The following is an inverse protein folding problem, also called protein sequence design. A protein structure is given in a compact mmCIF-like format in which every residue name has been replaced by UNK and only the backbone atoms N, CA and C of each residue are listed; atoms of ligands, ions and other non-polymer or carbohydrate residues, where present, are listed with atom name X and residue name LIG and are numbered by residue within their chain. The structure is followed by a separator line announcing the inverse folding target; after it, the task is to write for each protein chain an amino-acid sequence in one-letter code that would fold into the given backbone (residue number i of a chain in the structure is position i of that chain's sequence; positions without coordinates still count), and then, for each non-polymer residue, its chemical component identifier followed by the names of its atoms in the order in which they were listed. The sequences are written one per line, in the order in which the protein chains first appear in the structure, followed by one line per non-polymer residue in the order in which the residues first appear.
data_IF_783796573040
#
_entry.id   IF_783796573040
#
_cell.length_a   1.000
_cell.length_b   1.000
_cell.length_c   1.000
_cell.angle_alpha   90.00
_cell.angle_beta   90.00
_cell.angle_gamma   90.00
#
_symmetry.space_group_name_H-M   'P 1'
#
loop_
_entity.id
_entity.type
_entity.pdbx_description
1 polymer ?
#
# COMPACT_ATOMS: atom_id res chain seq x y z
N UNK A 1 12.64 -55.46 -45.97
CA UNK A 1 11.92 -55.13 -45.59
C UNK A 1 12.24 -53.79 -44.55
N UNK A 2 12.43 -52.73 -44.79
CA UNK A 2 11.48 -51.56 -44.69
C UNK A 2 10.91 -51.24 -43.43
N UNK A 3 11.72 -50.39 -42.82
CA UNK A 3 10.92 -49.47 -41.72
C UNK A 3 11.83 -48.80 -41.05
N UNK A 4 12.25 -47.61 -41.62
CA UNK A 4 12.12 -46.08 -41.23
C UNK A 4 11.38 -45.89 -39.40
N UNK A 5 12.13 -45.56 -38.14
CA UNK A 5 11.99 -44.98 -37.62
C UNK A 5 10.60 -43.90 -37.71
N UNK A 6 9.56 -43.54 -37.23
CA UNK A 6 8.85 -42.78 -37.33
C UNK A 6 9.30 -41.82 -35.73
N UNK A 7 9.22 -40.67 -36.71
CA UNK A 7 9.48 -39.42 -35.61
C UNK A 7 8.21 -38.80 -34.32
N UNK A 8 8.57 -39.30 -33.49
CA UNK A 8 7.85 -39.02 -32.25
C UNK A 8 7.47 -37.45 -31.97
N UNK A 9 6.61 -36.94 -32.76
CA UNK A 9 5.99 -35.39 -33.09
C UNK A 9 5.27 -35.57 -31.91
N UNK A 10 6.09 -35.15 -30.31
CA UNK A 10 4.99 -34.93 -29.17
C UNK A 10 4.38 -33.22 -29.62
N UNK A 11 3.10 -33.33 -29.89
CA UNK A 11 2.25 -31.73 -29.93
C UNK A 11 1.54 -31.75 -28.59
N UNK A 12 2.52 -30.70 -28.21
CA UNK A 12 1.75 -30.02 -26.80
C UNK A 12 1.23 -29.41 -26.98
N UNK A 13 -0.42 -29.64 -26.62
CA UNK A 13 -1.15 -28.79 -26.71
C UNK A 13 -1.58 -28.03 -25.64
N UNK A 14 -1.01 -26.98 -25.63
CA UNK A 14 -1.61 -25.88 -24.19
C UNK A 14 -2.53 -25.61 -24.30
N UNK A 15 -3.46 -26.42 -23.26
CA UNK A 15 -4.84 -26.03 -23.08
C UNK A 15 -4.78 -24.49 -22.28
N UNK A 16 -4.75 -23.61 -22.69
CA UNK A 16 -5.28 -22.34 -22.53
C UNK A 16 -6.61 -22.62 -21.30
N UNK A 17 -5.77 -22.58 -20.31
CA UNK A 17 -7.35 -22.49 -18.99
C UNK A 17 -7.54 -20.75 -19.18
N UNK A 18 -9.24 -20.58 -19.88
CA UNK A 18 -9.36 -19.29 -19.70
C UNK A 18 -10.16 -19.19 -18.41
N UNK A 19 -9.24 -18.07 -17.49
CA UNK A 19 -9.43 -17.74 -16.13
C UNK A 19 -10.88 -16.76 -16.22
N UNK A 20 -12.23 -17.78 -15.87
CA UNK A 20 -13.44 -16.92 -15.62
C UNK A 20 -13.23 -15.52 -14.92
N UNK A 21 -12.80 -14.28 -15.72
CA UNK A 21 -12.91 -13.16 -14.32
C UNK A 21 -14.54 -12.86 -14.01
N UNK A 22 -14.53 -13.16 -13.19
CA UNK A 22 -15.79 -12.42 -12.70
C UNK A 22 -16.21 -11.15 -13.28
N UNK A 23 -16.88 -10.99 -14.07
CA UNK A 23 -17.53 -9.75 -14.43
C UNK A 23 -18.51 -9.50 -13.26
N UNK A 24 -18.04 -8.73 -12.33
CA UNK A 24 -19.02 -8.32 -11.56
C UNK A 24 -20.31 -7.07 -12.37
N UNK A 25 -21.38 -7.07 -12.07
CA UNK A 25 -22.20 -6.41 -13.11
C UNK A 25 -22.06 -4.90 -12.20
N UNK A 26 -22.05 -4.13 -13.44
CA UNK A 26 -21.45 -2.33 -12.98
C UNK A 26 -22.60 -1.86 -12.52
N UNK A 27 -23.86 -2.06 -12.30
CA UNK A 27 -24.86 -1.01 -13.15
C UNK A 27 -25.92 -0.59 -11.56
N UNK A 28 -25.02 -0.73 -10.51
CA UNK A 28 -25.31 0.06 -9.32
C UNK A 28 -24.42 0.86 -8.90
N UNK A 29 -24.32 2.23 -8.80
CA UNK A 29 -23.06 3.14 -8.12
C UNK A 29 -24.06 2.79 -6.66
N UNK A 30 -23.42 1.80 -6.06
CA UNK A 30 -23.57 1.99 -4.19
C UNK A 30 -22.12 3.05 -4.05
N UNK A 31 -23.48 3.87 -3.64
CA UNK A 31 -22.27 5.03 -2.72
C UNK A 31 -21.55 4.86 -1.85
N UNK A 32 -20.20 5.13 -2.76
CA UNK A 32 -19.29 4.54 -2.32
C UNK A 32 -18.43 5.24 -0.94
N UNK A 33 -18.79 4.20 0.01
CA UNK A 33 -18.26 4.47 1.25
C UNK A 33 -17.64 5.48 2.10
N UNK A 34 -17.75 6.68 1.92
CA UNK A 34 -17.23 7.76 2.13
C UNK A 34 -16.32 7.98 3.44
N UNK A 35 -15.02 8.14 3.23
CA UNK A 35 -14.32 8.14 4.89
C UNK A 35 -13.39 9.36 4.98
N UNK A 36 -12.93 10.30 5.88
CA UNK A 36 -11.76 11.36 6.09
C UNK A 36 -10.59 10.79 6.38
N UNK A 37 -9.85 11.43 6.16
CA UNK A 37 -8.24 10.83 6.25
C UNK A 37 -7.10 12.44 6.38
N UNK A 38 -6.80 12.35 8.03
CA UNK A 38 -5.52 13.06 7.95
C UNK A 38 -4.39 12.55 8.14
N UNK A 39 -3.48 12.98 7.10
CA UNK A 39 -1.92 12.59 7.61
C UNK A 39 -0.82 13.57 7.83
N UNK A 40 0.18 13.30 8.57
CA UNK A 40 1.23 13.67 8.90
C UNK A 40 2.34 13.68 9.36
N UNK A 41 3.53 13.54 9.81
CA UNK A 41 4.39 13.30 10.25
C UNK A 41 4.78 13.71 11.54
N UNK A 42 5.34 13.39 12.68
CA UNK A 42 5.03 13.64 14.11
C UNK A 42 6.74 13.90 13.97
N UNK A 43 7.09 15.37 14.89
CA UNK A 43 7.98 15.20 15.41
C UNK A 43 9.28 14.23 15.86
N UNK A 44 8.24 13.27 16.45
CA UNK A 44 9.67 12.20 16.89
C UNK A 44 10.20 11.06 15.71
N UNK A 45 9.46 11.78 14.29
CA UNK A 45 9.30 11.52 13.23
C UNK A 45 8.48 10.28 12.47
N UNK A 46 7.26 9.62 13.13
CA UNK A 46 6.17 8.68 13.24
C UNK A 46 5.71 8.94 12.01
N UNK A 47 4.60 8.32 11.40
CA UNK A 47 3.90 8.92 10.30
C UNK A 47 2.39 8.23 11.13
N UNK A 48 1.80 9.47 11.10
CA UNK A 48 0.67 9.68 12.22
C UNK A 48 -1.02 9.29 10.14
N UNK A 49 -1.19 8.52 10.46
CA UNK A 49 -2.73 8.40 9.96
C UNK A 49 -3.99 8.16 10.33
N UNK A 50 -4.80 9.30 10.55
CA UNK A 50 -5.75 9.81 11.18
C UNK A 50 -6.80 8.73 9.85
N UNK A 51 -8.16 8.06 10.01
CA UNK A 51 -9.57 7.58 9.40
C UNK A 51 -10.69 7.89 10.44
N UNK A 52 -11.43 9.07 10.03
CA UNK A 52 -12.85 8.55 10.24
C UNK A 52 -13.35 8.07 9.16
N UNK A 53 -14.38 7.36 9.24
CA UNK A 53 -15.16 6.45 8.72
C UNK A 53 -16.81 7.01 8.58
N UNK A 54 -17.24 7.36 7.70
CA UNK A 54 -19.02 8.08 7.55
C UNK A 54 -19.72 6.30 6.97
N UNK A 55 -19.43 5.17 7.09
CA UNK A 55 -19.79 4.01 7.07
C UNK A 55 -19.40 3.34 8.06
N UNK A 56 -20.19 2.29 8.21
CA UNK A 56 -19.80 0.63 8.77
C UNK A 56 -18.96 -0.29 8.04
N UNK A 57 -18.82 0.29 6.97
CA UNK A 57 -17.53 -0.87 6.25
C UNK A 57 -16.27 -0.72 6.65
N UNK A 58 -15.86 -1.61 6.48
CA UNK A 58 -14.10 -1.78 6.68
C UNK A 58 -13.56 -1.00 5.84
N UNK A 59 -12.23 -0.76 6.65
CA UNK A 59 -11.53 -0.01 5.64
C UNK A 59 -9.91 -0.80 5.96
N UNK A 60 -8.96 -0.24 4.39
CA UNK A 60 -7.93 -0.64 4.96
C UNK A 60 -6.38 0.10 4.74
N UNK A 61 -5.94 0.90 5.67
CA UNK A 61 -4.78 1.67 5.17
C UNK A 61 -3.41 0.57 4.97
N UNK A 62 -2.80 0.89 3.77
CA UNK A 62 -2.03 0.70 3.52
C UNK A 62 -0.53 1.83 3.49
N UNK A 63 0.73 1.10 3.76
CA UNK A 63 2.09 2.01 3.11
C UNK A 63 2.85 1.39 2.36
N UNK A 64 2.88 2.05 0.75
CA UNK A 64 3.50 1.26 -0.18
C UNK A 64 4.64 2.10 -0.31
N UNK A 65 5.75 1.13 -0.95
CA UNK A 65 7.07 1.79 -1.24
C UNK A 65 7.25 2.45 -2.48
N UNK A 66 8.24 2.80 -3.14
CA UNK A 66 8.16 3.29 -4.64
C UNK A 66 7.90 2.17 -5.57
N UNK A 67 8.11 0.95 -5.29
CA UNK A 67 7.98 -0.15 -6.74
C UNK A 67 6.54 -0.92 -6.57
N UNK A 68 5.87 -0.03 -5.13
CA UNK A 68 4.10 -0.42 -4.63
C UNK A 68 4.12 -1.78 -3.73
N UNK A 69 5.34 -1.53 -3.29
CA UNK A 69 4.90 -3.27 -2.49
C UNK A 69 4.58 -2.52 -1.08
N UNK A 70 3.86 -3.52 -0.37
CA UNK A 70 2.93 -3.07 0.97
C UNK A 70 4.18 -3.24 1.67
N UNK A 71 4.34 -1.97 2.38
CA UNK A 71 5.67 -2.17 3.78
C UNK A 71 5.08 -2.08 5.17
N UNK A 72 3.32 -1.95 5.02
CA UNK A 72 2.49 -1.82 6.27
C UNK A 72 1.53 -2.10 5.66
N UNK A 73 0.71 -2.65 5.82
CA UNK A 73 -1.05 -3.03 6.23
C UNK A 73 -1.82 -2.98 7.73
N UNK A 74 -2.93 -2.39 7.82
CA UNK A 74 -3.75 -2.41 8.67
C UNK A 74 -5.42 -2.01 8.21
N UNK A 75 -6.37 -3.42 8.85
CA UNK A 75 -7.57 -3.26 8.45
C UNK A 75 -8.65 -2.71 9.88
N UNK A 76 -9.02 -1.84 9.50
CA UNK A 76 -10.07 -0.93 10.38
C UNK A 76 -11.40 -2.07 9.76
N UNK A 77 -11.49 -2.41 11.37
CA UNK A 77 -13.00 -3.53 11.48
C UNK A 77 -14.73 -2.50 11.24
N UNK A 78 -15.56 -3.26 10.60
CA UNK A 78 -17.20 -2.59 10.82
C UNK A 78 -17.09 -1.89 11.91
N UNK A 79 -16.59 -1.82 13.62
CA UNK A 79 -17.33 -1.30 14.37
C UNK A 79 -16.21 -0.04 15.06
N UNK A 80 -15.33 0.02 13.85
CA UNK A 80 -14.49 1.39 14.50
C UNK A 80 -14.73 2.45 13.49
N UNK A 81 -15.46 3.27 14.37
CA UNK A 81 -15.85 4.74 13.61
C UNK A 81 -14.44 5.42 13.06
N UNK A 82 -13.87 5.68 13.71
CA UNK A 82 -12.25 6.54 13.77
C UNK A 82 -11.27 5.48 14.56
N UNK A 83 -9.89 5.71 13.68
CA UNK A 83 -8.65 5.41 14.12
C UNK A 83 -7.73 6.04 13.80
N UNK A 84 -6.82 6.00 14.62
CA UNK A 84 -5.86 6.96 14.76
C UNK A 84 -4.11 5.86 14.68
N UNK A 85 -3.58 5.86 13.16
CA UNK A 85 -2.21 4.54 13.11
C UNK A 85 -1.61 5.39 13.30
N UNK A 86 -0.40 5.08 14.06
CA UNK A 86 0.81 5.47 14.30
C UNK A 86 1.98 4.57 14.18
N UNK A 87 2.31 4.58 12.75
CA UNK A 87 3.38 4.26 12.32
C UNK A 87 4.84 4.22 12.39
N UNK A 88 5.53 3.21 12.69
CA UNK A 88 7.09 3.59 13.32
C UNK A 88 7.75 3.45 12.05
N UNK A 89 8.15 4.33 11.21
CA UNK A 89 8.52 4.56 9.87
C UNK A 89 10.51 4.37 10.01
N UNK A 90 10.80 4.45 11.28
CA UNK A 90 12.76 4.57 11.09
C UNK A 90 13.48 3.47 11.07
N UNK A 91 12.72 2.51 10.27
CA UNK A 91 13.57 1.49 9.98
C UNK A 91 13.68 1.45 8.40
N UNK A 92 12.33 2.30 7.66
CA UNK A 92 12.37 2.75 6.23
C UNK A 92 13.70 3.47 5.64
N UNK A 93 14.19 2.80 4.20
CA UNK A 93 15.35 4.06 4.05
C UNK A 93 14.15 5.33 3.65
N UNK A 94 14.80 6.52 3.46
CA UNK A 94 14.33 7.88 3.29
C UNK A 94 14.01 7.66 1.48
N UNK A 95 12.80 7.62 1.15
CA UNK A 95 12.08 8.19 0.19
C UNK A 95 10.75 8.83 -0.11
N UNK A 96 9.69 8.38 -1.16
CA UNK A 96 8.98 8.62 -1.62
C UNK A 96 7.75 7.40 -1.25
N UNK A 97 6.99 7.63 -0.31
CA UNK A 97 6.13 6.37 0.19
C UNK A 97 4.79 7.02 -0.32
N UNK A 98 3.50 5.65 -0.65
CA UNK A 98 2.24 6.22 -0.68
C UNK A 98 1.52 5.40 0.37
N UNK A 99 0.43 6.37 0.94
CA UNK A 99 -0.33 5.66 1.85
C UNK A 99 -1.70 5.61 0.82
N UNK A 100 -2.03 4.57 0.93
CA UNK A 100 -3.40 4.10 0.08
C UNK A 100 -4.46 3.89 1.20
N UNK A 101 -5.22 4.29 0.98
CA UNK A 101 -6.99 4.32 1.93
C UNK A 101 -7.93 3.86 0.81
N UNK A 102 -8.68 2.31 0.93
CA UNK A 102 -9.48 1.64 0.31
C UNK A 102 -10.41 0.94 1.47
N UNK A 103 -11.89 1.62 0.99
CA UNK A 103 -13.12 0.75 1.63
C UNK A 103 -13.35 -0.16 1.10
N UNK A 104 -12.66 -0.83 -0.09
CA UNK A 104 -13.04 -1.97 -1.15
C UNK A 104 -13.92 -1.33 -2.53
N UNK A 105 -14.03 -0.45 -2.71
CA UNK A 105 -14.93 0.21 -3.44
C UNK A 105 -14.27 1.65 -4.46
N UNK A 106 -13.67 2.40 -3.47
CA UNK A 106 -13.02 3.43 -3.62
C UNK A 106 -11.27 3.39 -2.99
N UNK A 107 -10.17 3.88 -3.44
CA UNK A 107 -9.04 3.66 -3.03
C UNK A 107 -8.77 5.30 -3.01
N UNK A 108 -8.38 6.11 -2.44
CA UNK A 108 -7.53 7.35 -1.87
C UNK A 108 -6.13 7.11 -1.70
N UNK A 109 -5.24 7.64 -2.43
CA UNK A 109 -3.57 7.51 -2.49
C UNK A 109 -3.00 8.95 -1.99
N UNK A 110 -2.17 9.15 -1.26
CA UNK A 110 -1.44 10.14 -0.93
C UNK A 110 -0.04 9.94 -0.95
N UNK A 111 1.11 10.76 -1.35
CA UNK A 111 2.27 10.63 -1.26
C UNK A 111 2.55 11.18 0.23
N UNK A 112 3.88 10.32 0.32
CA UNK A 112 4.74 10.87 2.05
C UNK A 112 6.16 10.82 1.02
N UNK A 113 6.75 11.84 1.86
CA UNK A 113 8.14 12.03 1.62
C UNK A 113 8.85 11.75 3.14
N UNK A 114 9.68 10.48 3.38
CA UNK A 114 10.62 9.79 4.36
C UNK A 114 11.75 10.55 3.96
N UNK A 115 12.26 11.66 5.03
CA UNK A 115 13.62 11.79 5.22
C UNK A 115 14.12 12.45 7.02
N UNK A 116 15.35 11.15 6.92
CA UNK A 116 15.73 11.39 8.32
C UNK A 116 16.74 12.68 7.97
N UNK A 117 16.57 13.72 9.07
CA UNK A 117 17.14 14.58 9.37
C UNK A 117 18.23 14.30 10.35
N UNK A 118 19.52 14.39 9.65
CA UNK A 118 20.56 13.83 9.98
C UNK A 118 21.00 15.13 11.55
N UNK A 119 20.98 14.75 12.45
CA UNK A 119 21.70 15.93 13.21
C UNK A 119 22.39 16.26 13.30
N UNK A 120 22.65 17.96 12.52
CA UNK A 120 23.44 18.65 12.85
C UNK A 120 24.17 19.06 14.23
N UNK A 121 25.65 18.38 14.59
CA UNK A 121 26.37 18.84 15.56
C UNK A 121 26.49 20.52 15.80
N UNK A 122 26.02 21.28 17.14
CA UNK A 122 26.49 22.62 17.23
C UNK A 122 27.85 22.82 16.75
N UNK A 123 29.09 23.47 16.34
CA UNK A 123 30.50 24.04 16.62
C UNK A 123 30.72 24.21 17.53
N UNK A 124 31.43 23.34 18.49
CA UNK A 124 32.14 23.84 19.66
C UNK A 124 33.18 25.00 19.14
N UNK A 125 33.30 26.15 19.39
CA UNK A 125 34.20 26.83 19.59
C UNK A 125 35.07 27.48 20.62
N UNK A 126 36.22 26.69 21.00
CA UNK A 126 36.50 26.64 21.96
C UNK A 126 37.79 27.91 21.73
N UNK A 127 37.78 29.26 22.23
CA UNK A 127 39.21 30.25 22.32
C UNK A 127 40.00 29.99 23.74
N UNK A 128 41.30 30.23 23.01
CA UNK A 128 42.74 29.93 23.75
C UNK A 128 43.02 31.12 23.67
N UNK A 129 43.24 32.23 25.17
CA UNK A 129 44.28 33.06 25.06
C UNK A 129 45.43 32.54 25.31
#
# INVERSE_FOLDING_TARGET
MKAILNTLLVALTLTAASFNVAQADPNKPKKAAAFQSGIHTTAEGKLQVAVQKETSSAVVVQLLNANGQEVFAQQIGKRQEAVRLRMDVSNLPDGVYQVAISNGVETTTKDVTLSTKQPVAPPRLVAVN
#
